data_IF_974829334867
#
_entry.id   IF_974829334867
#
_cell.length_a   1.000
_cell.length_b   1.000
_cell.length_c   1.000
_cell.angle_alpha   90.00
_cell.angle_beta   90.00
_cell.angle_gamma   90.00
#
_symmetry.space_group_name_H-M   'P 1'
#
loop_
_entity.id
_entity.type
_entity.pdbx_description
1 polymer ?
#
# COMPACT_ATOMS: atom_id res chain seq x y z
N UNK A 1 15.59 -3.11 -16.06
CA UNK A 1 16.52 -1.50 -15.92
C UNK A 1 16.63 -1.72 -14.89
N UNK A 2 17.86 -2.15 -14.04
CA UNK A 2 18.12 -2.33 -12.53
C UNK A 2 17.99 -1.10 -11.99
N UNK A 3 17.17 -0.95 -11.15
CA UNK A 3 16.56 0.37 -10.38
C UNK A 3 17.60 0.45 -9.23
N UNK A 4 18.34 1.91 -9.13
CA UNK A 4 19.43 2.38 -7.81
C UNK A 4 18.63 2.20 -6.44
N UNK A 5 18.85 1.14 -5.92
CA UNK A 5 18.80 1.06 -4.07
C UNK A 5 17.60 1.73 -3.65
N UNK A 6 16.21 1.93 -4.00
CA UNK A 6 15.17 2.43 -3.27
C UNK A 6 14.25 1.70 -3.18
N UNK A 7 14.09 1.08 -1.97
CA UNK A 7 13.31 0.27 -1.10
C UNK A 7 11.69 0.77 -1.80
N UNK A 8 11.44 -0.38 -2.57
CA UNK A 8 9.51 -0.38 -2.94
C UNK A 8 9.24 0.52 -2.06
N UNK A 9 8.09 1.11 -2.36
CA UNK A 9 7.40 1.83 -1.40
C UNK A 9 6.23 3.01 -2.07
N UNK A 10 5.15 3.61 -1.34
CA UNK A 10 4.17 4.09 -2.44
C UNK A 10 4.54 5.73 -2.87
N UNK A 11 3.68 6.12 -3.58
CA UNK A 11 3.82 7.52 -4.29
C UNK A 11 5.00 8.32 -3.50
N UNK A 12 5.17 9.13 -4.04
CA UNK A 12 6.66 10.60 -3.34
C UNK A 12 5.27 10.94 -2.73
N UNK A 13 6.28 11.59 -1.74
CA UNK A 13 4.70 12.82 -0.60
C UNK A 13 5.09 14.23 -0.89
N UNK A 14 6.31 14.42 -1.89
CA UNK A 14 6.29 15.66 -2.30
C UNK A 14 5.04 16.35 -2.37
N UNK A 15 5.03 17.76 -1.68
CA UNK A 15 3.95 18.48 -1.54
C UNK A 15 2.49 18.36 -0.95
N UNK A 16 2.66 16.92 -0.02
CA UNK A 16 2.01 16.83 1.22
C UNK A 16 2.50 17.46 2.64
N UNK A 17 1.57 17.97 2.99
CA UNK A 17 1.63 18.48 4.54
C UNK A 17 1.50 17.30 5.73
N UNK A 18 2.47 16.26 5.59
CA UNK A 18 2.03 15.14 6.55
C UNK A 18 2.03 15.18 7.84
N UNK A 19 2.41 16.52 8.64
CA UNK A 19 1.81 16.90 9.43
C UNK A 19 0.45 17.20 10.18
N UNK A 20 -0.54 17.44 8.83
CA UNK A 20 -2.01 17.78 9.15
C UNK A 20 -2.58 16.36 8.60
N UNK A 21 -2.09 15.37 7.90
CA UNK A 21 -2.69 14.42 7.63
C UNK A 21 -2.18 12.99 8.58
N UNK A 22 -2.79 11.94 8.27
CA UNK A 22 -2.54 10.30 8.07
C UNK A 22 -2.63 9.67 6.85
N UNK A 23 -1.67 9.19 6.25
CA UNK A 23 -1.59 8.72 5.13
C UNK A 23 -0.90 6.98 4.92
N UNK A 24 -1.82 6.30 4.66
CA UNK A 24 -1.47 4.67 4.27
C UNK A 24 -1.28 4.65 3.05
N UNK A 25 -0.01 4.35 2.70
CA UNK A 25 0.74 4.08 1.15
C UNK A 25 1.51 2.96 0.95
N UNK A 26 1.83 2.43 0.08
CA UNK A 26 2.63 1.23 -0.39
C UNK A 26 2.68 1.08 -1.94
N UNK A 27 3.42 0.19 -2.09
CA UNK A 27 3.53 -0.52 -3.58
C UNK A 27 3.19 -2.34 -2.88
N UNK A 28 2.34 -2.75 -4.53
CA UNK A 28 1.73 -4.11 -4.57
C UNK A 28 2.86 -5.02 -5.45
N UNK A 29 3.50 -6.13 -5.01
CA UNK A 29 4.36 -6.60 -6.32
C UNK A 29 4.04 -8.08 -5.99
N UNK A 30 4.52 -8.65 -7.24
CA UNK A 30 4.18 -10.15 -6.83
C UNK A 30 5.57 -10.62 -6.33
N UNK A 31 5.07 -11.76 -5.25
CA UNK A 31 6.51 -12.55 -5.08
C UNK A 31 7.43 -13.39 -6.16
N UNK A 32 8.55 -12.41 -5.93
CA UNK A 32 9.76 -13.01 -6.80
C UNK A 32 10.40 -13.74 -6.37
N UNK A 33 11.23 -14.73 -6.10
CA UNK A 33 12.55 -15.50 -5.80
C UNK A 33 12.38 -15.27 -3.93
N UNK A 34 12.04 -16.28 -3.20
CA UNK A 34 11.77 -16.20 -1.61
C UNK A 34 13.63 -15.46 -1.23
N UNK A 35 14.40 -14.54 -1.92
CA UNK A 35 15.50 -14.51 -1.28
C UNK A 35 15.78 -13.47 -0.08
N UNK A 36 14.10 -13.16 0.63
CA UNK A 36 13.95 -11.86 1.72
C UNK A 36 14.23 -10.51 1.14
N UNK A 37 14.18 -10.59 -0.65
CA UNK A 37 14.37 -9.19 -0.78
C UNK A 37 13.04 -8.90 -1.68
N UNK A 38 12.05 -7.45 -1.42
CA UNK A 38 10.87 -7.01 -1.91
C UNK A 38 11.47 -6.64 -3.22
N UNK A 39 11.90 -7.84 -4.51
CA UNK A 39 12.19 -7.48 -5.85
C UNK A 39 11.63 -7.96 -7.07
N UNK A 40 9.60 -8.33 -6.11
CA UNK A 40 8.85 -8.53 -7.30
C UNK A 40 8.68 -7.45 -8.26
N UNK A 41 7.65 -8.15 -9.02
CA UNK A 41 7.28 -7.19 -9.83
C UNK A 41 6.04 -6.35 -9.79
N UNK A 42 6.23 -5.02 -9.99
CA UNK A 42 4.60 -4.22 -9.83
C UNK A 42 3.36 -4.67 -10.06
N UNK A 43 2.67 -5.25 -8.99
CA UNK A 43 1.29 -5.68 -9.93
C UNK A 43 0.37 -4.28 -9.90
N UNK A 44 -0.04 -3.91 -11.26
CA UNK A 44 -0.62 -2.65 -11.54
C UNK A 44 -2.27 -2.66 -12.01
N UNK A 45 -2.55 -4.16 -11.94
CA UNK A 45 -4.05 -4.35 -12.09
C UNK A 45 -4.77 -4.79 -11.01
N UNK A 46 -3.94 -4.44 -9.81
CA UNK A 46 -4.59 -4.46 -8.22
C UNK A 46 -5.45 -3.41 -7.43
N UNK A 47 -6.69 -4.18 -6.98
CA UNK A 47 -7.32 -2.88 -6.19
C UNK A 47 -7.10 -3.02 -5.10
N UNK A 48 -6.81 -1.56 -3.91
CA UNK A 48 -6.94 -2.00 -2.96
C UNK A 48 -8.28 -1.17 -2.08
N UNK A 49 -8.89 -2.26 -0.86
CA UNK A 49 -10.00 -1.56 -0.33
C UNK A 49 -9.20 -0.92 1.00
N UNK A 50 -9.42 0.05 1.32
CA UNK A 50 -9.52 0.63 2.94
C UNK A 50 -11.06 0.09 3.28
N UNK A 51 -10.93 -0.55 4.83
CA UNK A 51 -12.44 -1.10 5.43
C UNK A 51 -11.90 -0.67 7.32
N UNK A 52 -12.76 0.49 7.52
CA UNK A 52 -12.80 0.51 9.12
C UNK A 52 -12.38 -0.74 10.03
N UNK A 53 -12.89 0.03 11.14
CA UNK A 53 -12.63 -0.97 12.82
C UNK A 53 -13.87 -1.97 12.68
N UNK A 54 -15.10 -1.75 12.20
CA UNK A 54 -16.02 -2.60 12.17
C UNK A 54 -15.93 -3.56 10.89
N UNK A 55 -14.97 -3.34 9.76
CA UNK A 55 -14.95 -3.92 8.94
C UNK A 55 -16.04 -3.36 7.30
N UNK A 56 -16.42 -2.11 7.72
CA UNK A 56 -17.39 -1.32 6.69
C UNK A 56 -15.99 -1.16 5.88
N UNK A 57 -16.44 -1.28 4.13
CA UNK A 57 -15.85 -0.40 3.27
C UNK A 57 -16.14 1.14 3.47
N UNK A 58 -14.84 1.47 3.56
CA UNK A 58 -14.57 3.37 3.19
C UNK A 58 -14.60 3.71 2.04
N UNK A 59 -13.40 2.72 1.37
CA UNK A 59 -12.88 3.65 0.04
C UNK A 59 -11.79 2.29 -0.92
N UNK A 60 -11.81 2.46 -1.55
CA UNK A 60 -10.99 1.82 -2.87
C UNK A 60 -9.96 2.59 -3.79
N UNK A 61 -9.18 1.90 -3.72
CA UNK A 61 -8.53 2.89 -5.01
C UNK A 61 -7.53 1.78 -5.64
N UNK A 62 -7.40 1.92 -7.37
CA UNK A 62 -6.64 0.88 -8.07
C UNK A 62 -5.05 1.23 -8.07
N UNK A 63 -4.11 0.69 -8.05
CA UNK A 63 -2.71 0.54 -8.28
C UNK A 63 -2.40 1.51 -9.20
N UNK A 64 -1.10 1.90 -9.43
CA UNK A 64 -0.81 2.71 -10.61
C UNK A 64 0.30 1.59 -11.17
N UNK A 65 0.97 2.34 -12.21
CA UNK A 65 1.99 1.43 -13.17
C UNK A 65 2.88 1.14 -12.14
N UNK A 66 4.06 1.84 -11.09
CA UNK A 66 4.47 0.84 -10.01
C UNK A 66 3.81 0.11 -8.55
N UNK A 67 2.45 0.13 -9.46
CA UNK A 67 1.97 -1.17 -8.32
C UNK A 67 1.87 -0.37 -6.93
N UNK A 68 1.54 1.05 -6.95
CA UNK A 68 1.70 1.64 -5.84
C UNK A 68 0.08 2.30 -5.62
N UNK A 69 0.05 2.29 -4.17
CA UNK A 69 -1.73 3.04 -4.17
C UNK A 69 -1.25 3.99 -2.78
N UNK A 70 -2.39 4.81 -2.27
CA UNK A 70 -2.34 5.87 -1.11
C UNK A 70 -4.03 6.18 -0.66
N UNK A 71 -3.97 6.43 0.51
CA UNK A 71 -5.26 6.83 1.17
C UNK A 71 -4.62 7.61 2.32
N UNK A 72 -5.77 8.47 1.85
CA UNK A 72 -5.89 10.08 3.16
C UNK A 72 -6.73 9.58 4.17
N UNK A 73 -6.66 8.90 5.43
CA UNK A 73 -7.40 8.32 6.20
C UNK A 73 -7.62 8.88 7.91
N UNK A 74 -8.79 9.09 8.89
CA UNK A 74 -8.45 9.40 9.92
C UNK A 74 -7.57 8.62 10.95
N UNK A 75 -6.78 9.38 11.81
CA UNK A 75 -6.03 8.53 12.57
C UNK A 75 -6.95 7.03 13.32
N UNK A 76 -6.05 6.10 13.33
CA UNK A 76 -7.02 5.16 13.48
C UNK A 76 -7.07 3.46 13.52
N UNK A 77 -7.10 2.30 13.44
CA UNK A 77 -7.02 1.18 12.70
C UNK A 77 -7.98 0.96 11.72
N UNK A 78 -7.41 0.38 11.17
CA UNK A 78 -7.67 0.01 9.08
C UNK A 78 -7.43 -0.80 8.60
N UNK A 79 -8.76 -2.11 7.85
CA UNK A 79 -7.94 -2.86 6.86
C UNK A 79 -7.63 -2.61 5.80
N UNK A 80 -6.38 -3.13 5.36
CA UNK A 80 -5.96 -2.80 3.93
C UNK A 80 -6.45 -4.36 3.40
N UNK A 81 -7.64 -4.21 2.08
CA UNK A 81 -8.06 -5.42 1.42
C UNK A 81 -7.36 -5.53 0.30
N UNK A 82 -6.03 -6.05 -0.54
CA UNK A 82 -5.51 -6.03 -1.89
C UNK A 82 -6.24 -6.95 -2.20
N UNK A 83 -6.84 -6.85 -3.34
CA UNK A 83 -7.52 -7.66 -4.54
C UNK A 83 -6.87 -7.49 -5.53
N UNK A 84 -5.98 -8.52 -6.24
CA UNK A 84 -5.14 -8.77 -7.95
C UNK A 84 -5.78 -9.81 -8.47
N UNK A 85 -5.96 -10.54 -9.99
CA UNK A 85 -6.69 -11.37 -10.97
C UNK A 85 -5.69 -12.45 -9.97
N UNK A 86 -6.76 -13.60 -9.23
CA UNK A 86 -6.17 -14.81 -8.60
C UNK A 86 -5.62 -14.67 -6.89
N UNK A 87 -5.29 -13.35 -7.04
CA UNK A 87 -4.71 -12.87 -5.11
C UNK A 87 -5.75 -11.97 -4.63
N UNK A 88 -5.12 -12.26 -3.06
CA UNK A 88 -6.28 -11.76 -1.96
C UNK A 88 -5.08 -11.47 -0.90
N UNK A 89 -5.17 -10.55 -0.01
CA UNK A 89 -4.37 -10.03 0.85
C UNK A 89 -4.89 -9.61 1.71
N UNK A 90 -5.12 -9.79 2.71
CA UNK A 90 -5.72 -8.32 4.44
C UNK A 90 -4.88 -8.24 5.26
N UNK A 91 -4.57 -7.25 5.89
CA UNK A 91 -3.63 -6.24 6.54
C UNK A 91 -4.43 -5.37 7.18
N UNK A 92 -4.11 -5.49 8.87
CA UNK A 92 -4.41 -4.46 9.92
C UNK A 92 -3.63 -3.43 9.84
N UNK A 93 -3.32 -2.30 9.82
CA UNK A 93 -3.18 -1.10 9.84
C UNK A 93 -3.24 -0.34 10.68
N UNK A 94 -2.45 1.21 11.08
CA UNK A 94 -2.57 1.92 11.70
C UNK A 94 -2.18 3.03 11.52
N UNK A 95 -3.30 3.89 11.23
CA UNK A 95 -2.84 5.59 10.59
C UNK A 95 -2.67 6.56 11.71
N UNK A 96 -1.40 7.05 11.35
CA UNK A 96 -0.94 7.93 12.56
C UNK A 96 -1.12 9.67 11.72
N UNK A 97 -1.29 10.30 12.48
CA UNK A 97 -1.17 11.90 11.86
C UNK A 97 0.12 12.35 12.05
N UNK A 98 0.64 13.17 11.31
CA UNK A 98 2.06 12.90 10.92
C UNK A 98 3.11 11.88 10.55
N UNK A 99 2.51 10.65 10.51
CA UNK A 99 3.45 9.58 10.52
C UNK A 99 2.63 8.87 9.28
N UNK A 100 3.45 8.95 8.29
CA UNK A 100 3.22 8.31 6.68
C UNK A 100 3.56 6.48 6.76
N UNK A 101 2.71 5.75 7.21
CA UNK A 101 2.09 4.55 6.74
C UNK A 101 2.89 4.26 5.53
N UNK A 102 4.08 3.61 5.07
CA UNK A 102 4.39 3.15 3.59
C UNK A 102 4.83 1.43 3.86
N UNK A 103 4.25 0.44 2.94
CA UNK A 103 4.08 -0.55 3.10
C UNK A 103 4.74 -1.43 1.44
N UNK A 104 5.22 -2.51 1.82
CA UNK A 104 5.37 -3.64 0.13
C UNK A 104 4.55 -4.48 0.73
N UNK A 105 4.05 -4.93 -0.10
CA UNK A 105 2.82 -5.53 0.16
C UNK A 105 3.32 -6.86 -1.19
N UNK A 106 3.38 -7.91 -0.58
CA UNK A 106 3.94 -8.86 -1.69
C UNK A 106 2.15 -10.12 -1.61
N UNK A 107 2.08 -10.38 -3.21
CA UNK A 107 0.98 -11.20 -3.09
C UNK A 107 1.64 -12.21 -3.79
N UNK A 108 1.27 -13.78 -3.40
CA UNK A 108 1.69 -14.85 -4.27
C UNK A 108 0.21 -15.61 -5.38
#
# INVERSE_FOLDING_TARGET
MRTCGATPGGPSLDGIDITTQSVIQGAVLSTSMNDGVPNGSAITNAHVRLLDSSGEFTAEVPTNQEGQFRFFAAPGVWTLVVLAPGARKELQVIATKGVPLDLVIELS
#
